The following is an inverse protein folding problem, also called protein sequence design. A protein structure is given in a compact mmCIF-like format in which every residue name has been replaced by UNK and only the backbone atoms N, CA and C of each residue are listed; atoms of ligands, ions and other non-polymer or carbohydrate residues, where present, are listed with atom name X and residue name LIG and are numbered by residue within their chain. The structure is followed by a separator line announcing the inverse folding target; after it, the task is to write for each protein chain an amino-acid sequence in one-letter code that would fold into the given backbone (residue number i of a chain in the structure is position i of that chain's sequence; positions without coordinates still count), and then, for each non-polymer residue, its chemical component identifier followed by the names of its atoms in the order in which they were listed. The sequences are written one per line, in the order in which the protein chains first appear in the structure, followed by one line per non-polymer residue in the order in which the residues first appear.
data_IF_151690993757
#
_entry.id   IF_151690993757
#
_cell.length_a   1.000
_cell.length_b   1.000
_cell.length_c   1.000
_cell.angle_alpha   90.00
_cell.angle_beta   90.00
_cell.angle_gamma   90.00
#
_symmetry.space_group_name_H-M   'P 1'
#
loop_
_entity.id
_entity.type
_entity.pdbx_description
1 polymer ?
#
# COMPACT_ATOMS: atom_id res chain seq x y z
N UNK A 1 11.22 -10.34 20.45
CA UNK A 1 10.10 -9.48 20.92
C UNK A 1 10.70 -8.07 19.70
N UNK A 2 10.58 -8.39 18.72
CA UNK A 2 11.24 -6.97 17.74
C UNK A 2 10.21 -5.89 18.52
N UNK A 3 11.15 -4.63 18.41
CA UNK A 3 10.75 -3.51 18.06
C UNK A 3 10.28 -2.82 17.50
N UNK A 4 9.00 -2.50 17.09
CA UNK A 4 8.22 -1.44 16.73
C UNK A 4 8.66 -0.12 15.91
N UNK A 5 9.47 -0.83 14.65
CA UNK A 5 9.24 0.16 13.32
C UNK A 5 8.19 1.03 12.67
N UNK A 6 7.24 2.08 13.63
CA UNK A 6 6.29 2.44 12.98
C UNK A 6 6.37 3.71 12.06
N UNK A 7 6.49 3.24 10.58
CA UNK A 7 6.83 4.33 9.49
C UNK A 7 5.40 5.23 9.31
N UNK A 8 5.57 6.31 9.53
CA UNK A 8 5.05 7.61 9.24
C UNK A 8 4.42 7.37 7.33
N UNK A 9 3.64 7.33 7.21
CA UNK A 9 3.30 7.46 5.07
C UNK A 9 2.23 7.98 5.18
N UNK A 10 1.83 8.64 4.21
CA UNK A 10 0.63 8.99 3.10
C UNK A 10 0.70 7.94 2.31
N UNK A 11 -0.83 7.59 1.89
CA UNK A 11 -1.29 6.87 0.56
C UNK A 11 -2.05 7.31 -0.50
N UNK A 12 -0.83 7.25 -1.48
CA UNK A 12 -1.41 7.84 -2.94
C UNK A 12 -1.82 6.86 -3.98
N UNK A 13 -2.49 7.35 -4.87
CA UNK A 13 -3.30 6.74 -6.20
C UNK A 13 -3.04 7.79 -6.89
N UNK A 14 -1.80 7.61 -8.25
CA UNK A 14 -1.34 8.46 -8.98
C UNK A 14 -0.91 9.93 -8.41
N UNK A 15 -1.67 10.84 -8.48
CA UNK A 15 -0.60 12.14 -8.06
C UNK A 15 -1.88 12.72 -6.71
N UNK A 16 -3.03 11.77 -6.28
CA UNK A 16 -3.88 11.64 -5.18
C UNK A 16 -3.44 11.61 -3.95
N UNK A 17 -3.04 12.13 -3.16
CA UNK A 17 -2.89 11.35 -1.90
C UNK A 17 -4.79 11.18 -1.06
N UNK A 18 -5.02 9.68 -0.34
CA UNK A 18 -5.92 9.65 0.00
C UNK A 18 -6.26 10.09 1.74
N UNK A 19 -7.08 10.05 1.51
CA UNK A 19 -7.67 10.45 3.48
C UNK A 19 -8.59 9.41 4.05
N UNK A 20 -8.58 8.86 5.12
CA UNK A 20 -9.14 7.90 6.16
C UNK A 20 -10.82 8.89 6.55
N UNK A 21 -11.06 8.31 5.92
CA UNK A 21 -12.59 8.98 6.52
C UNK A 21 -13.06 8.19 7.78
N UNK A 22 -13.35 9.50 9.10
CA UNK A 22 -13.64 8.91 10.36
C UNK A 22 -14.84 9.07 10.82
N UNK A 23 -15.67 10.12 10.35
CA UNK A 23 -17.18 10.47 10.37
C UNK A 23 -16.92 11.64 11.43
N UNK A 24 -17.70 11.70 12.79
CA UNK A 24 -17.57 12.44 13.56
C UNK A 24 -16.46 11.79 14.79
N UNK A 25 -15.62 10.64 14.28
CA UNK A 25 -15.05 10.01 15.16
C UNK A 25 -13.63 10.92 15.28
N UNK A 26 -13.57 11.38 16.62
CA UNK A 26 -12.03 12.01 16.63
C UNK A 26 -11.17 11.31 17.28
N UNK A 27 -9.61 11.17 16.60
CA UNK A 27 -8.43 10.55 16.39
C UNK A 27 -7.71 10.95 17.33
N UNK A 28 -7.24 10.19 18.43
CA UNK A 28 -6.33 10.68 19.45
C UNK A 28 -5.12 10.60 19.35
N UNK A 29 -4.69 9.72 18.11
CA UNK A 29 -2.72 9.74 17.75
C UNK A 29 -3.22 8.86 16.18
N UNK A 30 -2.42 8.36 15.17
CA UNK A 30 -2.16 8.37 14.00
C UNK A 30 -2.56 6.87 13.92
N UNK A 31 -3.80 6.18 13.06
CA UNK A 31 -4.45 4.83 13.11
C UNK A 31 -3.26 4.29 12.61
N UNK A 32 -3.56 3.04 12.62
CA UNK A 32 -2.20 2.16 12.23
C UNK A 32 -2.75 1.69 11.38
N UNK A 33 -2.27 1.51 9.82
CA UNK A 33 -3.05 1.25 8.37
C UNK A 33 -2.43 -0.36 8.07
N UNK A 34 -3.26 -1.39 8.06
CA UNK A 34 -2.23 -2.31 6.79
C UNK A 34 -2.65 -1.94 5.52
N UNK A 35 -1.71 -1.40 4.88
CA UNK A 35 -1.74 -1.63 3.36
C UNK A 35 -2.13 -2.57 2.86
N UNK A 36 -1.93 -3.58 2.84
CA UNK A 36 -1.80 -5.52 2.17
C UNK A 36 -3.81 -4.84 1.86
N UNK A 37 -4.96 -4.02 3.00
CA UNK A 37 -6.04 -4.53 2.96
C UNK A 37 -6.65 -3.43 2.16
N UNK A 38 -5.92 -2.40 1.41
CA UNK A 38 -6.19 -1.41 0.54
C UNK A 38 -7.38 -2.34 -0.60
N UNK A 39 -8.06 -1.80 -0.96
CA UNK A 39 -8.84 -2.59 -2.24
C UNK A 39 -9.73 -1.14 -2.61
N UNK A 40 -10.12 -0.99 -3.67
CA UNK A 40 -10.55 -0.65 -4.65
C UNK A 40 -12.55 -0.71 -4.62
N UNK A 41 -13.36 0.27 -4.20
CA UNK A 41 -14.21 -0.11 -4.42
C UNK A 41 -15.31 0.22 -5.18
N UNK A 42 -14.64 1.17 -6.16
CA UNK A 42 -15.60 1.79 -7.14
C UNK A 42 -14.62 1.71 -8.64
N UNK A 43 -15.20 1.43 -9.59
CA UNK A 43 -14.52 1.14 -11.01
C UNK A 43 -14.41 2.89 -11.94
N UNK A 44 -15.18 4.03 -11.09
CA UNK A 44 -15.17 5.19 -11.60
C UNK A 44 -14.40 6.31 -10.51
N UNK A 45 -14.88 5.99 -9.41
CA UNK A 45 -14.71 6.58 -8.18
C UNK A 45 -13.61 6.44 -7.59
N UNK A 46 -12.96 7.50 -6.95
CA UNK A 46 -11.03 6.62 -6.37
C UNK A 46 -11.45 6.54 -4.82
N UNK A 47 -12.84 5.87 -4.97
CA UNK A 47 -13.12 5.40 -3.18
C UNK A 47 -12.33 3.62 -3.24
N UNK A 48 -11.95 3.81 -1.91
CA UNK A 48 -11.25 1.97 -1.39
C UNK A 48 -11.85 2.25 0.16
N UNK A 49 -11.12 0.62 0.30
CA UNK A 49 -10.99 0.08 1.64
C UNK A 49 -10.50 0.04 2.61
N UNK A 50 -9.77 0.20 3.95
CA UNK A 50 -8.67 -0.46 4.12
C UNK A 50 -9.10 -1.02 5.45
N UNK A 51 -8.36 -1.69 6.32
CA UNK A 51 -8.41 -2.14 7.55
C UNK A 51 -7.37 -0.86 8.53
N UNK A 52 -7.67 -0.70 9.18
CA UNK A 52 -7.15 0.54 10.12
C UNK A 52 -6.77 0.54 11.89
N UNK A 53 -6.41 0.20 12.35
CA UNK A 53 -6.40 -0.23 13.96
C UNK A 53 -7.42 -1.88 13.81
N UNK A 54 -7.14 -2.57 13.04
CA UNK A 54 -8.63 -3.81 12.84
C UNK A 54 -9.77 -3.90 12.44
N UNK A 55 -10.14 -2.45 12.21
CA UNK A 55 -11.91 -1.76 11.94
C UNK A 55 -11.38 -1.23 10.20
N UNK A 56 -12.47 -1.04 9.17
CA UNK A 56 -12.79 -0.92 8.20
C UNK A 56 -12.90 0.69 7.86
N UNK A 57 -12.07 1.40 7.21
CA UNK A 57 -12.14 2.78 7.07
C UNK A 57 -12.04 2.85 5.31
N UNK A 58 -13.19 3.89 4.78
CA UNK A 58 -13.07 4.19 3.88
C UNK A 58 -12.15 4.81 3.50
N UNK A 59 -11.12 4.89 2.50
CA UNK A 59 -10.30 6.01 2.05
C UNK A 59 -10.74 6.85 0.53
N UNK A 60 -10.88 8.09 0.88
CA UNK A 60 -11.13 9.10 -0.55
C UNK A 60 -10.25 10.21 -0.74
N UNK A 61 -9.86 10.77 -1.46
CA UNK A 61 -9.07 11.86 -1.95
C UNK A 61 -9.17 12.99 -0.52
N UNK A 62 -8.17 13.25 -0.46
CA UNK A 62 -8.33 14.34 0.35
C UNK A 62 -8.76 15.69 -0.13
N UNK A 63 -9.05 16.21 -1.82
CA UNK A 63 -10.06 17.12 -1.79
C UNK A 63 -11.51 16.61 -1.72
N UNK A 64 -12.03 15.78 -1.26
CA UNK A 64 -13.40 15.40 -0.96
C UNK A 64 -13.11 15.46 0.89
N UNK A 65 -12.37 14.88 1.33
CA UNK A 65 -12.43 15.13 2.64
C UNK A 65 -13.06 16.18 3.98
N UNK A 66 -14.28 16.88 3.09
CA UNK A 66 -14.50 18.17 3.59
C UNK A 66 -15.73 17.09 4.99
N UNK A 67 -15.97 18.01 6.05
CA UNK A 67 -17.27 17.96 6.20
C UNK A 67 -17.13 16.56 7.38
N UNK A 68 -15.91 16.08 7.86
CA UNK A 68 -15.95 15.33 8.72
C UNK A 68 -14.07 14.65 9.22
N UNK A 69 -14.47 14.36 10.42
CA UNK A 69 -13.11 13.66 10.33
C UNK A 69 -11.62 13.13 9.81
N UNK A 70 -10.68 13.51 9.55
CA UNK A 70 -9.31 12.53 8.46
C UNK A 70 -8.46 12.69 9.32
N UNK A 71 -7.49 11.41 8.06
CA UNK A 71 -6.09 11.88 8.44
C UNK A 71 -5.42 11.50 7.06
N UNK A 72 -4.58 12.04 6.54
CA UNK A 72 -3.61 11.15 5.35
C UNK A 72 -2.75 10.89 5.66
N UNK A 73 -2.25 11.09 6.98
CA UNK A 73 -0.90 10.23 7.60
C UNK A 73 -1.58 9.31 8.63
N UNK A 74 -0.68 7.85 8.57
CA UNK A 74 -0.86 6.70 9.30
C UNK A 74 0.56 5.94 9.23
N UNK A 75 0.63 5.31 10.65
CA UNK A 75 1.70 4.46 11.07
C UNK A 75 1.13 2.73 10.26
N UNK A 76 2.55 2.65 9.28
CA UNK A 76 2.29 1.22 8.66
C UNK A 76 1.94 0.47 10.06
N UNK A 77 1.33 -1.24 9.75
CA UNK A 77 1.44 -2.03 10.98
C UNK A 77 2.32 -2.94 10.41
N UNK A 78 2.64 -2.77 9.25
CA UNK A 78 3.59 -4.05 8.56
C UNK A 78 4.31 -3.44 7.44
N UNK A 79 5.96 -3.77 7.47
CA UNK A 79 6.46 -3.45 6.27
C UNK A 79 5.68 -4.01 4.97
N UNK A 80 5.47 -3.16 3.76
CA UNK A 80 4.48 -3.65 2.25
C UNK A 80 4.90 -5.42 2.53
N UNK A 81 3.52 -6.23 2.34
CA UNK A 81 4.55 -7.27 2.40
C UNK A 81 4.65 -7.59 0.34
N UNK A 82 5.67 -8.54 0.31
CA UNK A 82 6.08 -8.43 -1.49
C UNK A 82 4.91 -8.93 -2.22
N UNK A 83 4.64 -7.99 -3.06
CA UNK A 83 3.55 -8.61 -4.69
C UNK A 83 4.34 -9.19 -5.78
N UNK A 84 3.68 -10.06 -6.48
CA UNK A 84 4.37 -10.47 -7.60
C UNK A 84 3.88 -9.62 -8.67
N UNK A 85 4.44 -9.18 -9.16
CA UNK A 85 3.95 -8.23 -10.43
C UNK A 85 4.12 -9.48 -11.88
N UNK A 86 2.90 -9.92 -11.80
CA UNK A 86 2.25 -10.71 -13.25
C UNK A 86 2.18 -10.43 -14.20
N UNK A 87 2.31 -10.63 -15.48
CA UNK A 87 2.32 -10.26 -16.83
C UNK A 87 0.77 -11.17 -16.91
N UNK A 88 0.01 -10.74 -17.48
CA UNK A 88 -1.55 -11.10 -17.78
C UNK A 88 -1.24 -11.91 -18.95
N UNK A 89 -0.69 -11.71 -20.01
CA UNK A 89 -0.39 -12.42 -21.75
C UNK A 89 0.78 -13.82 -21.77
N UNK A 90 2.19 -13.36 -20.47
CA UNK A 90 3.22 -14.31 -20.68
C UNK A 90 2.99 -15.44 -19.35
N UNK A 91 1.90 -15.01 -18.36
CA UNK A 91 1.79 -15.69 -17.04
C UNK A 91 3.19 -15.74 -16.28
N UNK A 92 4.10 -15.07 -16.74
CA UNK A 92 5.38 -14.61 -16.12
C UNK A 92 5.41 -13.63 -14.98
N UNK A 93 6.58 -13.27 -13.83
CA UNK A 93 6.35 -12.49 -12.87
C UNK A 93 7.99 -11.40 -12.92
N UNK A 94 7.96 -10.00 -12.46
CA UNK A 94 9.08 -9.39 -12.47
C UNK A 94 9.95 -10.13 -11.48
N UNK A 95 10.91 -10.22 -12.19
CA UNK A 95 12.08 -10.65 -11.25
C UNK A 95 13.60 -9.84 -11.52
N UNK A 96 14.48 -10.08 -10.32
CA UNK A 96 15.55 -9.21 -10.30
C UNK A 96 16.88 -10.43 -10.90
N UNK A 97 17.21 -10.40 -12.46
CA UNK A 97 18.13 -11.09 -12.83
C UNK A 97 19.17 -11.90 -11.85
N UNK A 98 19.33 -13.42 -11.98
CA UNK A 98 19.68 -13.95 -11.12
C UNK A 98 20.09 -13.43 -9.85
N UNK A 99 19.21 -13.04 -9.38
CA UNK A 99 19.10 -12.89 -7.73
C UNK A 99 20.40 -11.72 -7.65
N UNK A 100 20.64 -10.74 -8.11
CA UNK A 100 21.83 -9.58 -8.18
C UNK A 100 21.54 -9.20 -7.02
N UNK A 101 22.31 -8.73 -6.27
CA UNK A 101 22.49 -7.72 -5.02
C UNK A 101 23.02 -6.51 -5.61
N UNK A 102 23.63 -6.00 -6.65
CA UNK A 102 24.70 -4.95 -7.44
C UNK A 102 23.28 -3.79 -7.56
N UNK A 103 23.87 -2.72 -7.66
CA UNK A 103 22.90 -1.57 -7.87
C UNK A 103 22.90 -1.55 -9.45
N UNK A 104 21.56 -1.22 -9.66
CA UNK A 104 21.37 -0.83 -11.24
C UNK A 104 21.00 -2.61 -11.61
N UNK A 105 21.07 -3.58 -10.58
CA UNK A 105 20.91 -5.36 -11.68
C UNK A 105 19.15 -5.07 -12.45
N UNK A 106 19.58 -5.99 -13.57
CA UNK A 106 18.84 -5.62 -14.49
C UNK A 106 17.35 -6.58 -13.72
N UNK A 107 16.00 -5.93 -14.17
CA UNK A 107 14.77 -6.55 -14.18
C UNK A 107 14.05 -6.92 -15.59
N UNK A 108 13.98 -8.35 -15.11
CA UNK A 108 13.43 -9.43 -16.52
C UNK A 108 12.38 -10.01 -15.79
N UNK A 109 11.37 -11.06 -16.61
CA UNK A 109 10.40 -11.43 -16.81
C UNK A 109 10.86 -12.89 -17.00
N UNK A 110 10.12 -13.79 -15.51
CA UNK A 110 10.70 -15.14 -15.34
C UNK A 110 9.79 -15.92 -15.09
N UNK A 111 9.75 -17.35 -15.05
CA UNK A 111 8.77 -18.11 -14.64
C UNK A 111 8.96 -17.78 -12.78
N UNK A 112 7.47 -17.68 -12.62
CA UNK A 112 7.16 -17.72 -10.85
C UNK A 112 7.99 -18.86 -10.26
N UNK A 113 8.91 -18.62 -9.56
CA UNK A 113 9.29 -19.79 -8.42
C UNK A 113 9.53 -19.38 -6.87
N UNK A 114 8.58 -18.36 -6.45
CA UNK A 114 8.33 -17.99 -5.24
C UNK A 114 9.47 -17.12 -4.78
N UNK A 115 10.15 -16.75 -5.06
CA UNK A 115 12.07 -16.54 -5.28
C UNK A 115 11.83 -15.39 -4.14
N UNK A 116 12.55 -14.74 -3.46
CA UNK A 116 12.36 -13.22 -3.14
C UNK A 116 12.76 -12.16 -4.12
N UNK A 117 13.70 -12.71 -4.91
CA UNK A 117 14.04 -11.79 -6.48
C UNK A 117 13.07 -11.41 -7.06
N UNK A 118 11.92 -12.07 -7.04
CA UNK A 118 10.27 -11.63 -7.56
C UNK A 118 9.26 -11.12 -6.65
N UNK A 119 9.78 -11.03 -5.47
CA UNK A 119 8.58 -10.12 -4.18
C UNK A 119 9.21 -8.57 -4.43
N UNK A 120 7.71 -8.31 -4.56
CA UNK A 120 8.26 -6.11 -4.97
C UNK A 120 7.24 -5.76 -3.84
N UNK A 121 8.26 -4.71 -3.33
CA UNK A 121 7.52 -4.23 -1.99
C UNK A 121 7.17 -2.44 -2.80
N UNK A 122 5.86 -1.96 -2.94
CA UNK A 122 5.85 -0.70 -3.36
C UNK A 122 6.02 0.21 -2.65
N UNK A 123 6.71 1.55 -3.07
CA UNK A 123 7.44 2.29 -2.52
C UNK A 123 6.05 3.29 -2.73
N UNK A 124 5.25 4.12 -1.91
CA UNK A 124 5.00 5.27 -2.05
C UNK A 124 5.37 6.22 -1.39
N UNK A 125 5.67 7.52 -2.16
CA UNK A 125 6.56 8.90 -1.83
C UNK A 125 5.77 9.94 -1.92
#
# INVERSE_FOLDING_TARGET
MASGQRYVQAITYGPVVLSGNYGSTTLGSLPSLNVDSISRTSSTALTFTASANGSTVNLIPFYDAHGHNYTVYWYASTAPSGYVNRNRYSGKVLEVYQRSTADGAAVVQWTDNGGADQQWTMLIG
#
